data_IF_872218116205
#
_entry.id   IF_872218116205
#
_cell.length_a   1.000
_cell.length_b   1.000
_cell.length_c   1.000
_cell.angle_alpha   90.00
_cell.angle_beta   90.00
_cell.angle_gamma   90.00
#
_symmetry.space_group_name_H-M   'P 1'
#
loop_
_entity.id
_entity.type
_entity.pdbx_description
1 polymer ?
#
# COMPACT_ATOMS: atom_id res chain seq x y z
N UNK A 1 18.00 22.88 5.02
CA UNK A 1 17.73 22.84 6.77
C UNK A 1 16.28 22.88 6.81
N UNK A 2 15.38 21.94 7.06
CA UNK A 2 14.00 22.28 6.42
C UNK A 2 13.41 23.02 7.96
N UNK A 3 12.44 23.98 8.28
CA UNK A 3 12.01 23.87 9.39
C UNK A 3 10.93 23.40 9.32
N UNK A 4 10.89 23.48 10.93
CA UNK A 4 9.68 22.31 11.50
C UNK A 4 8.27 22.53 11.08
N UNK A 5 8.18 23.57 10.60
CA UNK A 5 6.96 24.54 9.90
C UNK A 5 6.35 23.94 8.81
N UNK A 6 7.44 23.27 7.93
CA UNK A 6 7.14 22.94 6.67
C UNK A 6 7.15 21.42 6.51
N UNK A 7 6.39 20.82 7.65
CA UNK A 7 6.32 18.90 7.46
C UNK A 7 5.79 18.82 8.65
N UNK A 8 4.72 17.53 7.82
CA UNK A 8 4.48 16.57 8.44
C UNK A 8 5.01 15.88 9.23
N UNK A 9 4.12 15.63 10.45
CA UNK A 9 4.80 14.76 11.67
C UNK A 9 3.43 13.56 12.44
N UNK A 10 4.26 12.59 12.09
CA UNK A 10 3.15 11.46 12.78
C UNK A 10 3.96 10.53 13.96
N UNK A 11 4.00 11.23 15.15
CA UNK A 11 4.59 9.73 16.29
C UNK A 11 4.06 8.87 16.22
N UNK A 12 5.08 7.37 16.01
CA UNK A 12 4.87 6.06 16.14
C UNK A 12 5.20 5.20 17.18
N UNK A 13 4.48 4.81 17.99
CA UNK A 13 5.08 3.70 19.17
C UNK A 13 5.81 2.38 18.27
N UNK A 14 6.77 2.00 18.70
CA UNK A 14 7.54 1.36 18.35
C UNK A 14 6.92 0.04 19.83
N UNK A 15 6.86 -1.23 19.52
CA UNK A 15 6.35 -2.18 20.36
C UNK A 15 7.76 -2.88 21.07
N UNK A 16 8.86 -3.05 20.18
CA UNK A 16 9.70 -3.30 20.91
C UNK A 16 10.82 -2.62 22.09
N UNK A 17 10.58 -1.27 21.67
CA UNK A 17 11.70 -0.42 22.90
C UNK A 17 10.49 0.62 23.52
N UNK A 18 9.68 0.68 23.52
CA UNK A 18 8.83 1.80 24.17
C UNK A 18 8.84 3.17 23.53
N UNK A 19 9.85 2.79 22.62
CA UNK A 19 10.76 4.65 21.60
C UNK A 19 9.48 5.05 20.68
N UNK A 20 9.20 6.26 21.11
CA UNK A 20 8.60 7.16 20.27
C UNK A 20 8.84 7.41 19.09
N UNK A 21 9.25 6.93 17.85
CA UNK A 21 9.64 7.32 16.68
C UNK A 21 8.83 8.44 16.05
N UNK A 22 9.43 9.49 14.94
CA UNK A 22 8.63 10.41 14.25
C UNK A 22 9.12 9.93 13.29
N UNK A 23 7.62 9.65 12.34
CA UNK A 23 7.71 9.36 10.63
C UNK A 23 7.74 11.11 10.50
N UNK A 24 8.22 11.77 9.18
CA UNK A 24 8.54 13.30 8.71
C UNK A 24 8.39 12.99 7.23
N UNK A 25 7.51 13.84 6.94
CA UNK A 25 7.34 14.35 5.22
C UNK A 25 7.34 15.84 5.52
N UNK A 26 8.58 16.43 3.96
CA UNK A 26 7.83 18.10 4.02
C UNK A 26 6.94 17.57 3.04
N UNK A 27 6.10 19.05 3.29
CA UNK A 27 4.94 19.50 2.94
C UNK A 27 4.75 19.68 1.13
N UNK A 28 6.14 20.23 0.98
CA UNK A 28 6.76 20.19 -0.66
C UNK A 28 5.96 19.37 -1.41
N UNK A 29 6.08 17.99 -0.94
CA UNK A 29 6.18 16.33 -1.33
C UNK A 29 4.82 15.57 -1.66
N UNK A 30 3.93 16.73 -0.70
CA UNK A 30 2.82 15.90 -0.53
C UNK A 30 1.53 17.27 -0.71
N UNK A 31 0.58 16.85 -0.97
CA UNK A 31 -0.38 17.98 -1.45
C UNK A 31 -1.92 17.71 -1.24
N UNK A 32 -3.02 18.44 -1.14
CA UNK A 32 -3.89 17.54 -1.31
C UNK A 32 -4.80 16.84 -2.54
N UNK A 33 -3.67 17.23 -3.47
CA UNK A 33 -4.41 16.30 -5.00
C UNK A 33 -3.80 15.04 -4.86
N UNK A 34 -3.12 15.01 -4.11
CA UNK A 34 -1.65 13.39 -4.20
C UNK A 34 -2.86 12.16 -4.01
N UNK A 35 -2.86 11.65 -4.67
CA UNK A 35 -3.41 9.87 -4.73
C UNK A 35 -1.92 8.57 -4.07
N UNK A 36 -2.20 8.68 -3.12
CA UNK A 36 -1.15 7.68 -2.68
C UNK A 36 -0.71 6.24 -2.12
N UNK A 37 -0.10 5.74 -2.95
CA UNK A 37 -0.14 4.15 -2.69
C UNK A 37 1.02 4.04 -1.76
N UNK A 38 0.51 3.06 -0.27
CA UNK A 38 1.63 2.95 0.48
C UNK A 38 2.56 2.03 0.16
N UNK A 39 3.26 1.30 -0.15
CA UNK A 39 4.19 0.44 0.19
C UNK A 39 5.26 0.00 1.69
N UNK A 40 4.91 -1.15 1.87
CA UNK A 40 6.12 -1.33 3.18
C UNK A 40 6.51 -3.07 2.83
N UNK A 41 7.80 -3.27 3.97
CA UNK A 41 8.23 -4.63 3.61
C UNK A 41 7.61 -5.48 4.48
N UNK A 42 7.07 -4.96 5.75
CA UNK A 42 6.40 -5.61 6.92
C UNK A 42 5.54 -4.89 8.19
N UNK A 43 4.37 -6.30 8.00
CA UNK A 43 3.19 -5.66 8.85
C UNK A 43 3.34 -6.40 9.81
N UNK A 44 3.28 -5.73 10.97
CA UNK A 44 3.30 -6.75 12.34
C UNK A 44 2.03 -5.96 13.29
N UNK A 45 2.54 -4.59 13.99
CA UNK A 45 1.27 -4.62 14.67
C UNK A 45 0.54 -3.62 14.29
N UNK A 46 1.28 -3.01 12.63
CA UNK A 46 0.33 -1.47 12.49
C UNK A 46 1.14 -0.21 12.53
N UNK A 47 1.48 -0.09 14.04
CA UNK A 47 1.82 1.09 14.56
C UNK A 47 2.20 2.16 13.14
N UNK A 48 3.80 1.48 12.41
CA UNK A 48 4.11 2.26 11.35
C UNK A 48 3.43 2.68 10.40
N UNK A 49 2.31 2.16 9.73
CA UNK A 49 1.46 2.04 9.13
C UNK A 49 0.50 2.95 9.22
N UNK A 50 -0.11 2.75 10.86
CA UNK A 50 -0.83 4.06 10.97
C UNK A 50 -0.34 5.46 11.00
N UNK A 51 0.69 5.47 11.71
CA UNK A 51 1.82 6.94 11.50
C UNK A 51 1.80 7.32 9.77
N UNK A 52 1.96 6.25 8.86
CA UNK A 52 2.28 6.96 7.08
C UNK A 52 0.76 7.18 7.12
N UNK A 53 -0.53 6.70 6.90
CA UNK A 53 -1.87 7.02 6.82
C UNK A 53 -2.20 8.40 7.50
N UNK A 54 -1.44 8.30 8.98
CA UNK A 54 -1.91 9.70 9.53
C UNK A 54 -1.25 11.09 8.50
N UNK A 55 -0.25 10.93 8.34
CA UNK A 55 0.90 12.20 7.47
C UNK A 55 -0.38 12.08 6.02
N UNK A 56 -0.16 11.28 4.84
CA UNK A 56 -1.25 11.25 4.13
C UNK A 56 -2.67 11.79 4.28
N UNK A 57 -3.14 11.59 5.28
CA UNK A 57 -4.45 12.29 5.68
C UNK A 57 -4.35 13.95 6.23
N UNK A 58 -3.35 14.30 7.18
CA UNK A 58 -2.74 15.33 7.37
C UNK A 58 -2.23 16.42 6.37
N UNK A 59 -2.18 15.91 4.97
CA UNK A 59 -1.84 16.42 4.07
C UNK A 59 -3.17 17.05 3.25
N UNK A 60 -4.22 16.23 3.83
CA UNK A 60 -5.43 16.18 2.84
C UNK A 60 -5.24 15.02 1.01
N UNK A 61 -4.17 15.02 1.26
CA UNK A 61 -4.30 13.35 0.30
C UNK A 61 -5.25 12.78 0.47
N UNK A 62 -5.28 11.67 -0.54
CA UNK A 62 -5.80 10.76 -0.64
C UNK A 62 -5.53 9.40 -0.71
N UNK A 63 -5.30 8.12 0.18
CA UNK A 63 -4.64 7.34 0.64
C UNK A 63 -5.51 6.32 -0.43
N UNK A 64 -5.17 5.46 -1.72
CA UNK A 64 -5.53 4.58 -2.97
C UNK A 64 -5.89 3.47 -2.43
N UNK A 65 -4.78 2.49 -1.53
CA UNK A 65 -4.35 1.03 -0.98
C UNK A 65 -2.88 1.32 -0.49
N UNK A 66 -3.12 0.15 0.00
CA UNK A 66 -1.58 -0.40 0.84
C UNK A 66 -1.22 -1.41 0.46
N UNK A 67 0.02 -1.62 0.33
CA UNK A 67 1.04 -3.02 -0.22
C UNK A 67 2.07 -3.44 0.29
N UNK A 68 1.85 -4.43 1.14
CA UNK A 68 2.71 -5.03 1.95
C UNK A 68 3.35 -6.37 1.58
N UNK A 69 4.56 -6.65 1.49
CA UNK A 69 5.78 -7.62 1.23
C UNK A 69 4.97 -8.71 1.78
N UNK A 70 5.61 -8.75 3.05
CA UNK A 70 5.15 -9.63 4.52
C UNK A 70 3.91 -9.31 5.85
N UNK A 71 2.68 -9.63 5.33
CA UNK A 71 1.98 -9.55 7.08
C UNK A 71 2.26 -10.70 7.40
N UNK A 72 2.51 -10.64 8.73
CA UNK A 72 2.67 -11.32 10.12
C UNK A 72 1.10 -11.40 10.72
N UNK A 73 0.18 -12.51 9.64
CA UNK A 73 -1.58 -12.49 10.19
C UNK A 73 -1.37 -12.93 11.44
N UNK A 74 -0.38 -13.56 12.45
CA UNK A 74 -0.93 -13.45 14.08
C UNK A 74 -0.61 -12.57 15.06
N UNK A 75 -0.27 -11.18 14.52
CA UNK A 75 -0.84 -10.04 14.55
C UNK A 75 -1.77 -8.86 14.28
N UNK A 76 -2.02 -8.34 15.08
CA UNK A 76 -3.49 -7.41 14.69
C UNK A 76 -3.51 -6.21 13.75
N UNK A 77 -2.07 -6.15 13.39
CA UNK A 77 -1.77 -4.85 12.11
C UNK A 77 -2.96 -4.87 11.00
N UNK A 78 -2.39 -6.38 10.62
CA UNK A 78 -3.40 -6.39 9.05
C UNK A 78 -5.22 -6.32 9.45
N UNK A 79 -5.46 -7.06 10.27
CA UNK A 79 -6.94 -6.62 11.11
C UNK A 79 -7.55 -4.88 11.07
N UNK A 80 -6.44 -4.28 11.69
CA UNK A 80 -6.39 -2.88 12.06
C UNK A 80 -6.72 -2.16 10.52
N UNK A 81 -6.03 -2.38 9.99
CA UNK A 81 -6.06 -1.59 8.73
C UNK A 81 -6.93 -1.53 7.70
N UNK A 82 -7.30 -2.87 7.59
CA UNK A 82 -9.04 -3.60 6.93
C UNK A 82 -9.80 -2.67 8.05
N UNK A 83 -9.67 -3.02 9.35
CA UNK A 83 -10.97 -2.60 9.74
C UNK A 83 -11.29 -1.00 9.59
N UNK A 84 -10.45 -0.28 9.68
CA UNK A 84 -10.31 1.08 9.09
C UNK A 84 -10.74 1.59 7.57
N UNK A 85 -11.12 0.64 7.10
CA UNK A 85 -11.70 0.86 5.53
C UNK A 85 -10.50 0.92 4.58
N UNK A 86 -9.33 1.02 4.77
CA UNK A 86 -8.31 0.92 3.96
C UNK A 86 -8.18 -0.42 2.96
N UNK A 87 -8.08 -0.53 1.77
CA UNK A 87 -7.75 -1.47 0.99
C UNK A 87 -6.35 -2.24 0.95
N UNK A 88 -6.00 -3.38 1.55
CA UNK A 88 -4.32 -3.65 2.21
C UNK A 88 -4.11 -5.37 1.58
N UNK A 89 -3.45 -5.21 1.04
CA UNK A 89 -2.95 -6.19 -0.03
C UNK A 89 -1.15 -6.83 0.15
N UNK A 90 -1.56 -8.01 0.62
CA UNK A 90 -0.04 -8.80 0.76
C UNK A 90 0.64 -9.48 0.23
N UNK A 91 1.69 -9.67 0.00
CA UNK A 91 1.90 -11.00 -1.06
C UNK A 91 1.79 -12.22 -0.26
N UNK A 92 2.46 -12.35 0.78
CA UNK A 92 2.88 -13.36 1.73
C UNK A 92 2.21 -13.04 3.34
N UNK A 93 1.10 -14.13 3.56
CA UNK A 93 0.37 -13.48 5.17
C UNK A 93 1.33 -15.02 5.99
N UNK A 94 2.16 -14.42 7.32
CA UNK A 94 2.55 -15.38 7.75
C UNK A 94 1.61 -16.10 8.80
N UNK A 95 1.22 -16.93 9.23
CA UNK A 95 -0.11 -17.23 10.09
C UNK A 95 0.69 -18.03 11.33
N UNK A 96 1.91 -18.45 11.32
CA UNK A 96 2.30 -18.73 12.29
C UNK A 96 4.19 -19.18 12.13
N UNK A 97 5.12 -19.37 13.09
CA UNK A 97 6.49 -19.08 13.33
C UNK A 97 6.90 -19.88 14.08
N UNK A 98 7.68 -21.04 14.50
CA UNK A 98 8.18 -21.53 15.47
C UNK A 98 9.42 -21.67 15.59
N UNK A 99 9.95 -20.42 16.40
CA UNK A 99 11.16 -20.20 16.70
C UNK A 99 12.49 -21.37 17.03
N UNK A 100 11.91 -22.48 17.94
CA UNK A 100 12.56 -23.87 17.86
C UNK A 100 13.09 -24.63 16.86
N UNK A 101 11.90 -24.86 15.78
CA UNK A 101 12.38 -25.29 14.35
C UNK A 101 12.54 -24.49 13.36
N UNK A 102 12.59 -23.27 13.33
CA UNK A 102 12.75 -22.31 12.20
C UNK A 102 11.20 -22.48 11.12
N UNK A 103 10.37 -23.25 11.08
CA UNK A 103 9.44 -23.72 10.37
C UNK A 103 8.41 -22.25 10.67
N UNK A 104 8.17 -22.34 9.36
CA UNK A 104 6.93 -21.05 8.79
C UNK A 104 5.77 -21.54 8.26
N UNK A 105 4.50 -21.05 8.81
CA UNK A 105 3.15 -21.79 8.03
C UNK A 105 2.65 -19.75 7.19
N UNK A 106 2.66 -20.52 6.20
CA UNK A 106 1.90 -19.18 5.35
C UNK A 106 0.62 -19.33 5.32
N UNK A 107 -0.63 -18.37 4.86
CA UNK A 107 -1.93 -18.51 4.65
C UNK A 107 -1.55 -18.83 3.37
N UNK A 108 -2.50 -19.92 2.90
CA UNK A 108 -3.09 -19.65 1.75
C UNK A 108 -3.97 -19.08 0.91
N UNK A 109 -3.10 -17.77 -0.02
CA UNK A 109 -4.25 -16.85 -1.00
C UNK A 109 -4.88 -17.49 -1.69
N UNK A 110 -5.90 -16.95 -2.86
CA UNK A 110 -6.81 -17.01 -3.56
C UNK A 110 -5.27 -16.76 -4.88
N UNK A 111 -5.27 -17.54 -6.07
CA UNK A 111 -4.40 -17.09 -6.93
C UNK A 111 -5.14 -15.40 -7.29
N UNK A 112 -4.22 -14.45 -7.40
CA UNK A 112 -4.71 -13.32 -8.03
C UNK A 112 -5.29 -13.49 -9.97
N UNK A 113 -6.33 -13.01 -9.52
CA UNK A 113 -6.84 -13.42 -11.15
C UNK A 113 -6.39 -12.90 -12.31
N UNK A 114 -5.00 -13.35 -12.66
CA UNK A 114 -4.50 -13.37 -13.53
C UNK A 114 -4.85 -12.72 -14.99
N UNK A 115 -6.10 -13.68 -15.27
CA UNK A 115 -7.17 -13.55 -16.29
C UNK A 115 -7.86 -12.01 -16.38
N UNK A 116 -7.80 -11.60 -15.54
CA UNK A 116 -8.81 -10.26 -15.70
C UNK A 116 -7.46 -9.23 -16.64
N UNK A 117 -6.78 -9.10 -16.12
CA UNK A 117 -5.21 -8.30 -16.50
C UNK A 117 -5.54 -8.40 -18.04
N UNK A 118 -4.82 -9.53 -18.84
CA UNK A 118 -4.78 -10.08 -20.29
C UNK A 118 -6.35 -9.25 -20.85
N UNK A 119 -7.32 -9.60 -20.20
CA UNK A 119 -8.87 -9.36 -21.01
C UNK A 119 -9.36 -7.57 -21.37
N UNK A 120 -8.14 -6.63 -20.52
CA UNK A 120 -8.38 -5.67 -20.60
C UNK A 120 -7.17 -4.82 -21.36
N UNK A 121 -6.08 -5.72 -21.27
CA UNK A 121 -5.02 -5.27 -22.73
C UNK A 121 -5.64 -5.54 -24.06
N UNK A 122 -6.50 -6.64 -24.38
CA UNK A 122 -6.88 -7.11 -25.40
C UNK A 122 -8.04 -5.97 -25.89
N UNK A 123 -8.74 -6.21 -24.88
CA UNK A 123 -9.61 -4.52 -25.22
C UNK A 123 -9.15 -3.57 -25.75
N UNK A 124 -8.49 -3.05 -25.02
CA UNK A 124 -7.69 -1.38 -25.53
C UNK A 124 -6.88 -1.65 -26.97
N UNK A 125 -6.64 -2.72 -27.21
CA UNK A 125 -6.15 -2.89 -28.58
C UNK A 125 -6.38 -3.01 -29.41
N UNK A 126 -7.92 -3.98 -29.54
CA UNK A 126 -8.67 -3.69 -30.27
C UNK A 126 -9.56 -2.28 -30.99
N UNK A 127 -9.35 -1.76 -29.39
CA UNK A 127 -10.24 0.40 -30.02
C UNK A 127 -8.79 0.47 -30.57
N UNK A 128 -7.87 0.59 -30.70
CA UNK A 128 -6.81 1.86 -31.03
C UNK A 128 -6.61 1.14 -32.48
N UNK A 129 -6.66 -0.31 -32.87
CA UNK A 129 -6.09 -0.40 -34.13
C UNK A 129 -7.61 -0.21 -35.38
N UNK A 130 -9.40 0.21 -34.41
CA UNK A 130 -10.34 0.37 -35.48
C UNK A 130 -10.16 1.40 -36.09
N UNK A 131 -9.74 2.61 -35.00
CA UNK A 131 -9.56 3.54 -35.83
C UNK A 131 -8.56 4.44 -36.28
N UNK A 132 -7.41 3.80 -36.61
CA UNK A 132 -6.15 3.76 -37.39
C UNK A 132 -6.58 3.52 -39.41
N UNK A 133 -7.40 2.46 -38.70
CA UNK A 133 -7.88 2.03 -40.38
C UNK A 133 -9.51 2.82 -41.14
N UNK A 134 -9.86 3.57 -40.48
CA UNK A 134 -10.61 4.59 -41.06
C UNK A 134 -10.21 6.34 -41.72
N UNK A 135 -9.26 6.47 -41.39
CA UNK A 135 -8.60 7.95 -42.35
C UNK A 135 -8.09 8.12 -43.64
N UNK A 136 -7.77 6.34 -44.22
CA UNK A 136 -7.00 6.36 -45.54
C UNK A 136 -7.99 6.07 -45.98
N UNK A 137 -9.31 6.62 -46.23
CA UNK A 137 -10.06 6.92 -47.63
C UNK A 137 -11.00 7.92 -48.03
N UNK A 138 -9.97 9.11 -48.12
CA UNK A 138 -10.28 10.23 -49.08
C UNK A 138 -9.21 10.41 -50.02
N UNK A 139 -9.39 10.30 -51.11
CA UNK A 139 -8.86 11.38 -52.01
C UNK A 139 -7.75 11.17 -53.15
#
# INVERSE_FOLDING_TARGET
>A
MYKRQDMYVAEVETFTHKCKNHVIVAQKFLTPKDHVLIIDDFLANGCALQGLIQIVQSSGATVEGIGIAIEKGFQPGGQIIRNLGFQLESLAIVDGMDASTGQIWFREQPAADRDKAESREETTAEKTCGDFCRSSTLD
#
